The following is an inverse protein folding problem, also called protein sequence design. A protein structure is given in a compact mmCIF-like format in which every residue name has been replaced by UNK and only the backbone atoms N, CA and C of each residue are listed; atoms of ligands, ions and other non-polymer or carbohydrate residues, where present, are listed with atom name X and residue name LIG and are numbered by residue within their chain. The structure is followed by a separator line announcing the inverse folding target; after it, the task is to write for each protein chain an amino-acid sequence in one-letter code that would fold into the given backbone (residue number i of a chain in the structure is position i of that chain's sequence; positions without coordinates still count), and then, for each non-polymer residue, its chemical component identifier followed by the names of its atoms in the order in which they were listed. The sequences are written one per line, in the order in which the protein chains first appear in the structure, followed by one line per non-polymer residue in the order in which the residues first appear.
data_IF_442817578083
#
_entry.id   IF_442817578083
#
_cell.length_a   1.000
_cell.length_b   1.000
_cell.length_c   1.000
_cell.angle_alpha   90.00
_cell.angle_beta   90.00
_cell.angle_gamma   90.00
#
_symmetry.space_group_name_H-M   'P 1'
#
loop_
_entity.id
_entity.type
_entity.pdbx_description
1 polymer ?
#
# COMPACT_ATOMS: atom_id res chain seq x y z
N UNK A 1 -21.73 -40.37 -2.13
CA UNK A 1 -21.73 -39.33 -3.10
C UNK A 1 -20.94 -38.29 -2.60
N UNK A 2 -19.44 -38.64 -2.58
CA UNK A 2 -18.23 -37.72 -2.98
C UNK A 2 -18.34 -36.63 -3.98
N UNK A 3 -18.57 -35.50 -3.24
CA UNK A 3 -18.66 -34.06 -4.29
C UNK A 3 -16.89 -34.00 -4.29
N UNK A 4 -16.98 -33.91 -5.89
CA UNK A 4 -15.40 -34.00 -6.86
C UNK A 4 -14.67 -32.68 -5.97
N UNK A 5 -13.77 -32.69 -5.51
CA UNK A 5 -12.88 -32.04 -4.71
C UNK A 5 -12.21 -30.62 -5.90
N UNK A 6 -12.31 -29.55 -5.87
CA UNK A 6 -11.92 -28.03 -6.12
C UNK A 6 -10.52 -28.24 -5.71
N UNK A 7 -9.75 -28.68 -7.07
CA UNK A 7 -8.51 -29.00 -6.65
C UNK A 7 -8.09 -27.53 -7.36
N UNK A 8 -8.01 -26.73 -5.64
CA UNK A 8 -7.12 -25.12 -5.70
C UNK A 8 -6.04 -25.59 -6.04
N UNK A 9 -5.32 -25.22 -6.70
CA UNK A 9 -3.63 -25.27 -6.72
C UNK A 9 -2.84 -24.35 -5.77
N UNK A 10 -3.50 -24.20 -5.25
CA UNK A 10 -3.02 -23.45 -3.13
C UNK A 10 -2.88 -24.60 -2.41
N UNK A 11 -1.70 -25.18 -2.25
CA UNK A 11 -1.67 -26.14 -0.89
C UNK A 11 -1.17 -25.21 0.67
N UNK A 12 -2.28 -25.30 1.42
CA UNK A 12 -2.04 -24.15 2.46
C UNK A 12 -0.81 -25.20 3.25
N UNK A 13 0.48 -24.77 3.37
CA UNK A 13 1.51 -25.14 4.35
C UNK A 13 1.47 -24.25 5.30
N UNK A 14 1.14 -25.14 6.83
CA UNK A 14 0.65 -24.76 8.11
C UNK A 14 2.41 -23.88 8.57
N UNK A 15 3.69 -24.65 7.82
CA UNK A 15 4.66 -24.22 7.75
C UNK A 15 5.14 -22.42 7.64
N UNK A 16 4.41 -22.08 6.67
CA UNK A 16 4.04 -20.87 5.42
C UNK A 16 3.24 -19.46 6.76
N UNK A 17 2.14 -20.48 6.91
CA UNK A 17 0.93 -19.67 7.71
C UNK A 17 1.38 -19.34 8.93
N UNK A 18 2.31 -19.95 9.70
CA UNK A 18 2.59 -19.78 10.83
C UNK A 18 3.85 -18.79 10.86
N UNK A 19 4.98 -19.03 9.69
CA UNK A 19 6.05 -17.95 9.83
C UNK A 19 5.56 -16.49 9.41
N UNK A 20 4.65 -16.44 8.40
CA UNK A 20 4.12 -15.04 8.18
C UNK A 20 3.39 -14.59 9.34
N UNK A 21 2.44 -15.61 10.29
CA UNK A 21 1.84 -14.74 11.49
C UNK A 21 2.81 -14.31 12.29
N UNK A 22 3.96 -14.95 12.72
CA UNK A 22 5.26 -14.59 13.00
C UNK A 22 5.75 -13.40 13.39
N UNK A 23 6.06 -13.12 11.45
CA UNK A 23 7.29 -12.30 10.94
C UNK A 23 6.62 -11.21 10.31
N UNK A 24 5.18 -11.32 9.79
CA UNK A 24 4.45 -9.66 9.06
C UNK A 24 4.12 -8.67 10.40
N UNK A 25 3.99 -9.06 11.91
CA UNK A 25 4.30 -7.71 12.82
C UNK A 25 5.33 -7.02 12.59
N UNK A 26 6.40 -7.92 12.80
CA UNK A 26 7.49 -7.36 13.06
C UNK A 26 8.11 -6.96 11.66
N UNK A 27 7.61 -6.59 10.42
CA UNK A 27 8.27 -6.40 9.08
C UNK A 27 7.01 -5.26 8.97
N UNK A 28 5.69 -4.88 9.10
CA UNK A 28 4.74 -3.80 9.34
C UNK A 28 5.65 -2.90 10.21
N UNK A 29 5.84 -3.60 11.53
CA UNK A 29 6.49 -2.73 12.72
C UNK A 29 7.65 -1.50 11.67
N UNK A 30 8.81 -2.59 11.26
CA UNK A 30 9.73 -1.77 11.17
C UNK A 30 9.42 -0.85 9.80
N UNK A 31 8.34 -1.18 8.70
CA UNK A 31 7.95 -0.11 7.80
C UNK A 31 7.04 1.03 8.43
N UNK A 32 6.55 0.52 8.90
CA UNK A 32 6.40 1.90 9.96
C UNK A 32 6.79 2.79 10.55
N UNK A 33 8.33 2.23 11.45
CA UNK A 33 9.17 3.03 11.61
C UNK A 33 9.88 3.78 10.35
N UNK A 34 10.58 2.79 9.38
CA UNK A 34 11.11 3.73 7.96
C UNK A 34 10.17 4.59 7.89
N UNK A 35 8.81 4.84 7.61
CA UNK A 35 7.73 5.83 7.49
C UNK A 35 8.19 6.83 8.19
N UNK A 36 7.94 6.52 9.26
CA UNK A 36 8.07 7.82 10.46
C UNK A 36 9.56 8.37 10.54
N UNK A 37 10.29 7.83 10.04
CA UNK A 37 11.87 8.48 10.65
C UNK A 37 12.26 8.64 8.87
N UNK A 38 11.43 9.17 7.96
CA UNK A 38 12.29 9.37 7.02
C UNK A 38 13.00 10.89 6.77
N UNK A 39 12.47 11.52 7.16
CA UNK A 39 13.02 12.89 7.62
C UNK A 39 14.78 12.96 7.93
N UNK A 40 14.72 11.73 8.86
CA UNK A 40 15.83 11.95 9.94
C UNK A 40 16.97 10.89 9.31
N UNK A 41 16.35 10.14 8.66
CA UNK A 41 17.54 8.53 8.05
C UNK A 41 17.27 8.16 6.82
N UNK A 42 18.62 7.50 6.47
CA UNK A 42 18.17 7.11 4.98
C UNK A 42 17.08 6.25 4.43
N UNK A 43 16.01 6.67 4.14
CA UNK A 43 14.62 6.05 3.87
C UNK A 43 13.89 6.53 3.91
N UNK A 44 12.40 6.19 3.85
CA UNK A 44 11.62 7.54 4.35
C UNK A 44 10.12 6.95 3.78
N UNK A 45 8.96 7.75 3.33
CA UNK A 45 7.80 6.94 2.73
C UNK A 45 7.73 6.32 1.46
N UNK A 46 8.93 5.78 0.83
CA UNK A 46 8.81 5.01 -0.44
C UNK A 46 9.33 3.46 0.31
N UNK A 47 9.88 3.22 1.05
CA UNK A 47 10.54 2.06 1.59
C UNK A 47 9.95 1.43 2.64
N UNK A 48 9.38 2.16 3.46
CA UNK A 48 8.44 1.96 4.33
C UNK A 48 7.17 1.64 3.44
N UNK A 49 6.59 2.10 2.52
CA UNK A 49 5.15 2.00 1.82
C UNK A 49 5.34 0.93 1.44
N UNK A 50 6.56 0.44 0.74
CA UNK A 50 7.00 -1.02 0.04
C UNK A 50 7.04 -2.07 0.87
N UNK A 51 7.32 -1.94 2.50
CA UNK A 51 7.71 -2.92 3.59
C UNK A 51 6.27 -3.24 3.76
N UNK A 52 5.07 -1.95 4.12
CA UNK A 52 3.66 -2.30 4.03
C UNK A 52 2.80 -3.11 3.08
N UNK A 53 3.17 -2.39 1.97
CA UNK A 53 2.69 -3.28 0.91
C UNK A 53 3.30 -4.74 0.92
N UNK A 54 4.40 -4.76 0.91
CA UNK A 54 5.02 -6.47 1.04
C UNK A 54 4.25 -7.33 2.08
N UNK A 55 4.05 -6.50 3.18
CA UNK A 55 3.22 -7.24 4.49
C UNK A 55 1.77 -7.99 3.75
N UNK A 56 1.32 -7.28 3.06
CA UNK A 56 -0.15 -7.79 2.49
C UNK A 56 0.31 -8.79 1.77
N UNK A 57 1.25 -8.85 0.54
CA UNK A 57 1.46 -10.12 -0.03
C UNK A 57 1.98 -11.26 0.61
N UNK A 58 2.33 -10.86 1.66
CA UNK A 58 3.35 -12.20 2.29
C UNK A 58 1.74 -13.18 3.45
N UNK A 59 0.73 -11.64 3.50
CA UNK A 59 -0.95 -12.94 3.79
C UNK A 59 -1.58 -12.98 2.96
N UNK A 60 -1.35 -12.23 1.58
CA UNK A 60 -1.82 -13.37 0.36
C UNK A 60 -1.33 -14.61 -0.08
N UNK A 61 -0.13 -14.60 0.16
CA UNK A 61 0.88 -16.06 -0.24
C UNK A 61 0.45 -16.96 0.44
N UNK A 62 0.49 -16.71 2.14
CA UNK A 62 -0.04 -17.54 3.14
C UNK A 62 -1.44 -17.94 2.83
N UNK A 63 -2.23 -17.16 3.11
CA UNK A 63 -3.65 -17.21 3.31
C UNK A 63 -4.61 -17.30 2.28
N UNK A 64 -3.91 -17.13 1.36
CA UNK A 64 -4.44 -16.68 -0.20
C UNK A 64 -5.05 -15.35 -0.56
N UNK A 65 -5.11 -15.22 -1.94
CA UNK A 65 -4.76 -13.85 -2.67
C UNK A 65 -6.59 -13.88 -2.43
N UNK A 66 -7.60 -13.89 -2.66
CA UNK A 66 -8.93 -13.75 -2.86
C UNK A 66 -9.20 -13.50 -0.91
N UNK A 67 -8.82 -14.24 -0.18
CA UNK A 67 -9.59 -13.93 0.93
C UNK A 67 -8.64 -12.47 1.63
N UNK A 68 -7.09 -12.55 1.50
CA UNK A 68 -6.67 -11.20 1.74
C UNK A 68 -7.13 -10.01 1.09
N UNK A 69 -7.75 -9.99 -0.38
CA UNK A 69 -7.99 -9.41 -1.28
C UNK A 69 -9.28 -8.59 -0.54
N UNK A 70 -10.67 -9.64 0.18
CA UNK A 70 -11.53 -9.06 0.77
C UNK A 70 -11.28 -8.28 1.97
N UNK A 71 -10.49 -9.05 2.80
CA UNK A 71 -10.06 -8.51 4.01
C UNK A 71 -9.21 -7.09 3.51
N UNK A 72 -8.58 -6.78 2.48
CA UNK A 72 -8.21 -5.49 2.30
C UNK A 72 -9.16 -4.56 2.35
N UNK A 73 -10.06 -4.82 0.79
CA UNK A 73 -11.15 -4.36 0.09
C UNK A 73 -10.25 -3.03 -1.09
N UNK A 74 -10.68 -2.87 -2.08
CA UNK A 74 -10.44 -2.06 -3.23
C UNK A 74 -10.12 -0.48 -2.86
N UNK A 75 -11.91 -0.15 -2.04
CA UNK A 75 -11.64 0.93 -1.55
C UNK A 75 -10.58 1.32 -0.63
N UNK A 76 -9.45 0.53 0.09
CA UNK A 76 -8.67 0.75 1.13
C UNK A 76 -7.25 1.34 -0.36
N UNK A 77 -6.95 -0.31 -1.15
CA UNK A 77 -6.54 0.56 -1.83
C UNK A 77 -6.22 1.44 -3.08
N UNK A 78 -7.33 2.01 -3.03
CA UNK A 78 -7.37 3.28 -4.50
C UNK A 78 -7.50 4.46 -3.36
N UNK A 79 -8.22 4.09 -2.17
CA UNK A 79 -7.86 5.26 -1.29
C UNK A 79 -6.55 5.69 -0.61
N UNK A 80 -5.76 4.68 -0.43
CA UNK A 80 -4.37 4.80 0.03
C UNK A 80 -3.60 5.26 -1.24
N UNK A 81 -3.99 5.38 -2.32
CA UNK A 81 -3.47 5.35 -3.78
C UNK A 81 -3.65 6.85 -4.64
N UNK A 82 -5.16 7.30 -3.91
CA UNK A 82 -5.72 8.35 -4.63
C UNK A 82 -5.30 9.37 -3.68
N UNK A 83 -6.07 9.08 -1.85
CA UNK A 83 -5.27 10.05 -1.36
C UNK A 83 -4.07 10.58 -1.16
N UNK A 84 -2.67 9.53 -1.29
CA UNK A 84 -1.55 9.56 -0.55
C UNK A 84 -1.24 10.80 -2.19
N UNK A 85 -1.68 10.75 -3.59
CA UNK A 85 -1.95 12.18 -4.76
C UNK A 85 -1.80 12.98 -4.56
N UNK A 86 -2.83 12.80 -3.69
CA UNK A 86 -3.64 14.26 -3.08
C UNK A 86 -3.26 14.58 -2.26
N UNK A 87 -2.45 14.16 -1.08
CA UNK A 87 -1.93 14.83 -0.05
C UNK A 87 -0.57 15.37 -0.91
N UNK A 88 0.47 14.77 -1.31
CA UNK A 88 1.52 14.88 -2.29
C UNK A 88 1.39 16.49 -3.39
N UNK A 89 0.29 16.03 -3.91
CA UNK A 89 -0.23 17.10 -4.67
C UNK A 89 -0.58 18.40 -3.93
N UNK A 90 -1.23 18.24 -3.18
CA UNK A 90 -1.54 19.47 -2.45
C UNK A 90 -0.92 20.32 -1.39
N UNK A 91 0.24 19.36 -1.04
CA UNK A 91 1.43 20.24 0.10
C UNK A 91 1.72 20.65 -1.38
N UNK A 92 2.19 20.44 -2.47
CA UNK A 92 3.07 21.03 -3.58
C UNK A 92 2.51 22.33 -3.52
N UNK A 93 0.88 22.12 -4.36
CA UNK A 93 0.55 23.61 -4.53
C UNK A 93 -0.10 24.34 -3.92
N UNK A 94 0.46 23.95 -2.76
CA UNK A 94 0.06 25.09 -1.25
C UNK A 94 1.43 25.75 -1.31
N UNK A 95 2.41 25.62 -1.40
CA UNK A 95 3.52 26.23 -1.46
C UNK A 95 3.76 27.07 -2.77
N UNK A 96 3.26 26.51 -3.57
CA UNK A 96 3.05 27.57 -4.94
C UNK A 96 1.73 28.78 -4.79
N UNK A 97 0.89 28.19 -3.80
CA UNK A 97 -0.22 29.26 -3.51
C UNK A 97 0.18 30.96 -2.63
N UNK A 98 1.00 30.49 -2.07
CA UNK A 98 1.98 31.33 -1.31
C UNK A 98 3.01 31.79 -1.84
N UNK A 99 3.24 31.68 -3.03
CA UNK A 99 4.64 32.41 -4.14
C UNK A 99 5.92 31.67 -3.37
N UNK A 100 5.36 30.37 -3.50
CA UNK A 100 7.03 29.09 -3.33
C UNK A 100 6.99 28.57 -4.65
N UNK A 101 8.18 28.02 -4.28
CA UNK A 101 8.05 27.10 -5.30
C UNK A 101 7.88 25.69 -4.75
N UNK A 102 7.31 24.28 -5.99
CA UNK A 102 6.56 23.12 -5.68
C UNK A 102 7.15 22.75 -4.48
N UNK A 103 6.59 22.12 -3.35
CA UNK A 103 7.36 21.22 -2.18
C UNK A 103 8.65 21.89 -1.22
N UNK A 104 8.20 23.64 -1.45
CA UNK A 104 9.34 24.46 -0.20
C UNK A 104 8.53 24.65 0.74
N UNK A 105 8.53 23.27 1.62
CA UNK A 105 8.28 23.32 2.90
C UNK A 105 8.47 24.32 3.96
N UNK A 106 9.74 25.13 3.82
CA UNK A 106 10.10 26.17 4.70
C UNK A 106 8.87 27.61 4.93
N UNK A 107 8.24 27.52 3.89
CA UNK A 107 7.18 28.49 3.55
C UNK A 107 5.65 28.14 4.43
N UNK A 108 5.92 27.14 5.22
CA UNK A 108 4.92 27.01 5.70
C UNK A 108 5.44 27.05 7.36
N UNK A 109 6.31 27.65 7.95
CA UNK A 109 6.79 28.00 8.97
C UNK A 109 6.19 28.87 9.30
N UNK A 110 6.15 30.57 8.89
CA UNK A 110 5.44 31.73 9.44
C UNK A 110 3.94 30.93 10.02
N UNK A 111 3.33 30.01 9.28
CA UNK A 111 1.84 29.49 9.35
C UNK A 111 1.59 28.34 10.58
N UNK A 112 2.34 27.65 10.07
CA UNK A 112 2.15 26.27 11.23
C UNK A 112 3.29 26.50 12.04
N UNK A 113 4.59 26.93 12.23
CA UNK A 113 5.08 27.36 13.59
C UNK A 113 4.43 27.85 14.54
N UNK A 114 3.46 28.56 14.74
CA UNK A 114 2.59 29.21 15.71
C UNK A 114 2.45 27.89 16.75
N UNK A 115 1.62 26.71 15.40
CA UNK A 115 1.25 25.41 16.12
C UNK A 115 2.03 24.73 16.22
N UNK A 116 2.92 24.09 15.86
CA UNK A 116 3.47 22.96 15.24
C UNK A 116 5.65 22.80 15.98
N UNK A 117 5.71 24.40 16.38
CA UNK A 117 6.49 25.04 16.64
C UNK A 117 7.71 24.62 15.69
N UNK A 118 9.09 24.89 16.11
CA UNK A 118 10.52 25.43 15.12
C UNK A 118 10.42 24.25 13.57
N UNK A 119 9.84 23.43 13.55
CA UNK A 119 10.08 21.97 12.57
C UNK A 119 9.23 22.24 11.64
N UNK A 120 8.72 23.33 11.32
CA UNK A 120 7.69 22.81 10.00
C UNK A 120 8.06 22.57 8.80
N UNK A 121 9.43 22.60 8.56
CA UNK A 121 9.72 22.13 7.56
C UNK A 121 9.89 20.60 7.54
N UNK A 122 10.26 19.61 8.82
CA UNK A 122 10.35 18.50 9.08
C UNK A 122 8.93 17.85 8.89
N UNK A 123 8.12 18.69 9.81
CA UNK A 123 6.53 18.45 9.54
C UNK A 123 5.93 18.54 8.50
N UNK A 124 6.37 18.96 7.37
CA UNK A 124 6.01 18.99 5.68
C UNK A 124 6.61 18.09 5.08
N UNK A 125 7.87 17.44 5.51
CA UNK A 125 8.71 15.90 4.77
C UNK A 125 7.97 15.37 5.21
N UNK A 126 8.06 14.76 6.69
CA UNK A 126 6.79 14.18 7.36
C UNK A 126 5.25 13.46 6.62
N UNK A 127 4.94 14.70 6.03
CA UNK A 127 3.11 14.99 6.11
C UNK A 127 3.57 13.98 4.49
N UNK A 128 4.35 14.50 3.43
CA UNK A 128 4.68 13.92 1.88
C UNK A 128 5.09 12.49 2.45
N UNK A 129 6.12 12.36 3.26
CA UNK A 129 6.45 11.13 3.58
C UNK A 129 5.42 9.76 3.75
N UNK A 130 4.81 10.27 4.91
CA UNK A 130 3.88 9.11 5.27
C UNK A 130 2.44 8.78 4.27
N UNK A 131 1.66 10.15 4.67
CA UNK A 131 0.70 10.72 3.54
C UNK A 131 0.49 10.62 2.48
N UNK A 132 1.56 11.10 2.01
CA UNK A 132 1.83 10.89 0.18
C UNK A 132 2.67 9.32 0.13
N UNK A 133 3.66 9.47 -0.15
CA UNK A 133 4.22 8.52 -0.80
C UNK A 133 4.38 6.97 -0.19
N UNK A 134 3.91 6.70 1.18
CA UNK A 134 4.06 5.79 1.75
C UNK A 134 2.74 5.10 1.10
N UNK A 135 1.82 6.00 1.40
CA UNK A 135 0.24 5.52 0.54
C UNK A 135 0.17 5.09 -0.65
N UNK A 136 0.72 6.29 -1.71
CA UNK A 136 0.58 5.46 -2.79
C UNK A 136 1.51 4.39 -3.10
N UNK A 137 2.80 4.33 -2.42
CA UNK A 137 3.64 3.23 -2.92
C UNK A 137 2.62 1.97 -2.49
N UNK A 138 2.34 1.74 -1.43
CA UNK A 138 1.55 0.56 -0.48
C UNK A 138 0.40 0.49 -1.51
N UNK A 139 -0.45 1.35 -1.58
CA UNK A 139 -1.83 1.21 -2.52
C UNK A 139 -1.17 0.36 -3.58
N UNK A 140 -0.45 1.18 -4.03
CA UNK A 140 0.00 0.61 -5.92
C UNK A 140 0.57 -0.85 -5.54
N UNK A 141 1.29 -1.49 -4.66
CA UNK A 141 2.46 -2.74 -4.93
C UNK A 141 0.45 -3.42 -4.65
N UNK A 142 -0.22 -3.03 -3.81
CA UNK A 142 -1.11 -4.24 -3.36
C UNK A 142 -2.47 -4.33 -4.56
N UNK A 143 -2.39 -3.22 -4.83
CA UNK A 143 -3.50 -3.20 -6.71
C UNK A 143 -2.96 -3.71 -7.51
N UNK A 144 -1.46 -3.33 -8.12
CA UNK A 144 -0.59 -4.66 -8.67
C UNK A 144 -0.82 -5.63 -8.58
N UNK A 145 -0.11 -6.18 -7.52
CA UNK A 145 -0.39 -7.58 -7.05
C UNK A 145 -2.04 -8.65 -7.22
N UNK A 146 -3.03 -8.00 -6.68
CA UNK A 146 -3.95 -8.40 -6.83
C UNK A 146 -4.50 -8.42 -8.01
N UNK A 147 -4.18 -7.53 -8.98
CA UNK A 147 -4.47 -7.38 -10.33
C UNK A 147 -3.77 -8.41 -11.21
N UNK A 148 -2.51 -8.49 -11.21
CA UNK A 148 -1.56 -9.81 -11.46
C UNK A 148 -2.60 -11.29 -10.87
N UNK A 149 -2.91 -11.45 -9.79
CA UNK A 149 -3.09 -12.72 -9.42
C UNK A 149 -4.15 -12.96 -9.85
N UNK A 150 -5.30 -11.74 -10.43
CA UNK A 150 -6.45 -12.25 -11.02
C UNK A 150 -6.30 -12.88 -12.39
N UNK A 151 -5.03 -12.31 -13.15
CA UNK A 151 -4.53 -13.40 -14.69
C UNK A 151 -4.37 -14.30 -14.33
N UNK A 152 -4.05 -14.75 -13.53
CA UNK A 152 -3.47 -16.58 -13.15
C UNK A 152 -4.32 -17.32 -13.01
N UNK A 153 -5.63 -17.11 -12.51
CA UNK A 153 -6.78 -17.86 -12.48
C UNK A 153 -7.14 -18.73 -14.03
N UNK A 154 -7.04 -20.18 -13.59
CA UNK A 154 -7.04 -20.94 -14.53
C UNK A 154 -8.59 -20.49 -15.14
N UNK A 155 -8.90 -19.92 -16.57
CA UNK A 155 -9.79 -20.33 -16.98
C UNK A 155 -10.27 -21.34 -17.64
N UNK A 156 -11.60 -21.63 -16.24
CA UNK A 156 -12.24 -23.18 -16.18
C UNK A 156 -12.96 -23.50 -16.77
N UNK A 157 -13.29 -23.10 -18.25
CA UNK A 157 -13.47 -23.39 -19.49
C UNK A 157 -14.78 -23.01 -19.59
N UNK A 158 -15.67 -22.53 -18.80
CA UNK A 158 -16.96 -22.59 -18.03
C UNK A 158 -17.62 -21.23 -18.91
N UNK A 159 -17.00 -20.90 -19.94
CA UNK A 159 -17.51 -20.21 -21.05
C UNK A 159 -18.51 -20.03 -21.63
N UNK A 160 -19.99 -19.94 -21.17
CA UNK A 160 -21.05 -20.50 -22.12
C UNK A 160 -21.29 -19.47 -23.19
N UNK A 161 -20.26 -18.81 -23.70
CA UNK A 161 -20.44 -18.23 -25.11
C UNK A 161 -20.33 -19.26 -26.26
N UNK A 162 -18.73 -20.06 -25.82
CA UNK A 162 -18.21 -21.07 -27.14
C UNK A 162 -19.28 -22.01 -27.59
N UNK A 163 -20.51 -22.41 -26.77
CA UNK A 163 -21.28 -23.81 -27.25
C UNK A 163 -22.06 -23.41 -28.47
N UNK A 164 -22.56 -21.94 -28.83
CA UNK A 164 -23.48 -21.70 -30.13
C UNK A 164 -22.55 -21.60 -31.04
N UNK A 165 -21.52 -21.67 -31.90
CA UNK A 165 -20.93 -21.99 -32.80
C UNK A 165 -20.29 -23.27 -33.60
N UNK A 166 -21.64 -24.08 -33.58
CA UNK A 166 -20.68 -25.23 -34.50
C UNK A 166 -22.45 -25.38 -35.70
#
# INVERSE_FOLDING_TARGET
MSRPGTDSPYTESEIIMTAVRLVAPFVLTYGLFMTFHGADTPGGGFQGGALMGVVVLMLAFAFGAEPTREWVGNGVMTGLAAGGVVVFVGVGLGTLAIGGAFLEYGLYEPYLGPVLGPDATKWGMEAIEVGGVAAIVSGVIMGLFFLTARGFTPNDGSDPERGDRR
#
